data_IF_692865424963
#
_entry.id   IF_692865424963
#
_cell.length_a   1.000
_cell.length_b   1.000
_cell.length_c   1.000
_cell.angle_alpha   90.00
_cell.angle_beta   90.00
_cell.angle_gamma   90.00
#
_symmetry.space_group_name_H-M   'P 1'
#
loop_
_entity.id
_entity.type
_entity.pdbx_description
1 polymer ?
#
# COMPACT_ATOMS: atom_id res chain seq x y z
N UNK A 1 -1.36 -16.95 11.92
CA UNK A 1 -0.40 -16.41 10.77
C UNK A 1 0.91 -15.32 11.00
N UNK A 2 1.86 -15.33 11.13
CA UNK A 2 2.57 -13.81 11.10
C UNK A 2 1.72 -12.78 10.26
N UNK A 3 2.18 -11.78 10.75
CA UNK A 3 1.27 -10.20 9.84
C UNK A 3 2.03 -10.27 8.50
N UNK A 4 1.61 -10.47 7.37
CA UNK A 4 1.74 -10.21 6.21
C UNK A 4 1.68 -8.82 5.55
N UNK A 5 3.28 -7.74 5.66
CA UNK A 5 3.39 -6.55 5.08
C UNK A 5 3.22 -6.94 3.51
N UNK A 6 2.32 -6.22 2.48
CA UNK A 6 1.71 -5.95 1.50
C UNK A 6 2.55 -4.56 0.92
N UNK A 7 4.05 -4.44 0.22
CA UNK A 7 3.86 -3.63 -1.04
C UNK A 7 3.09 -3.20 -1.65
N UNK A 8 2.65 -2.20 -1.66
CA UNK A 8 1.53 -1.57 -3.71
C UNK A 8 1.89 -0.78 -3.90
N UNK A 9 3.16 -1.10 -5.12
CA UNK A 9 3.44 -0.04 -6.25
C UNK A 9 2.35 0.19 -7.00
N UNK A 10 3.06 1.82 -6.87
CA UNK A 10 1.99 2.72 -7.98
C UNK A 10 0.31 2.64 -7.46
N UNK A 11 0.71 2.72 -6.12
CA UNK A 11 -0.25 3.34 -5.31
C UNK A 11 -1.24 4.47 -5.77
N UNK A 12 -2.66 4.64 -5.85
CA UNK A 12 -3.46 5.81 -6.01
C UNK A 12 -4.05 6.08 -5.13
N UNK A 13 -4.28 7.86 -5.15
CA UNK A 13 -5.55 7.73 -4.26
C UNK A 13 -6.97 7.86 -4.88
N UNK A 14 -7.35 8.09 -6.24
CA UNK A 14 -8.06 8.06 -7.32
C UNK A 14 -8.75 6.29 -6.90
N UNK A 15 -9.90 6.70 -6.43
CA UNK A 15 -10.71 5.31 -6.23
C UNK A 15 -11.36 4.99 -7.62
N UNK A 16 -11.11 4.77 -8.83
CA UNK A 16 -11.28 4.08 -9.57
C UNK A 16 -9.82 3.13 -10.46
N UNK A 17 -8.92 3.32 -9.67
CA UNK A 17 -7.72 2.63 -10.24
C UNK A 17 -7.84 1.70 -9.22
N UNK A 18 -6.97 0.41 -9.76
CA UNK A 18 -7.50 -1.13 -9.26
C UNK A 18 -6.49 -0.75 -7.93
N UNK A 19 -5.38 -0.03 -7.57
CA UNK A 19 -4.15 -0.10 -6.78
C UNK A 19 -4.92 1.09 -5.67
N UNK A 20 -5.85 1.48 -5.96
CA UNK A 20 -6.65 1.72 -4.24
C UNK A 20 -7.70 0.97 -4.00
N UNK A 21 -8.27 0.27 -4.84
CA UNK A 21 -9.13 -0.95 -4.11
C UNK A 21 -8.33 -2.24 -3.72
N UNK A 22 -7.44 -2.43 -3.99
CA UNK A 22 -6.38 -3.35 -3.62
C UNK A 22 -5.78 -2.78 -2.16
N UNK A 23 -5.37 -1.51 -1.91
CA UNK A 23 -5.09 -1.03 -0.35
C UNK A 23 -6.12 -0.97 0.17
N UNK A 24 -7.38 -0.64 -0.29
CA UNK A 24 -8.41 -0.67 0.65
C UNK A 24 -8.41 -2.15 1.36
N UNK A 25 -8.74 -3.42 0.31
CA UNK A 25 -8.95 -4.17 0.80
C UNK A 25 -7.84 -5.04 1.76
N UNK A 26 -6.35 -4.72 1.36
CA UNK A 26 -5.85 -5.60 1.85
C UNK A 26 -5.90 -4.63 3.53
N UNK A 27 -6.51 -3.67 3.48
CA UNK A 27 -6.65 -3.13 4.94
C UNK A 27 -7.85 -3.56 5.60
N UNK A 28 -8.97 -3.88 4.65
CA UNK A 28 -9.82 -4.72 5.36
C UNK A 28 -9.95 -5.76 5.60
N UNK A 29 -8.78 -6.90 4.81
CA UNK A 29 -8.28 -7.91 5.66
C UNK A 29 -7.28 -8.05 6.38
N UNK A 30 -7.13 -6.71 7.22
CA UNK A 30 -6.18 -6.65 8.47
C UNK A 30 -4.33 -6.62 8.02
N UNK A 31 -4.38 -6.93 6.60
CA UNK A 31 -2.59 -7.00 6.30
C UNK A 31 -2.00 -5.76 6.52
N UNK A 32 -0.90 -5.54 6.86
CA UNK A 32 -0.56 -3.95 6.84
C UNK A 32 0.17 -4.05 5.74
N UNK A 33 -0.29 -2.30 5.03
CA UNK A 33 0.22 -2.16 3.73
C UNK A 33 1.20 -0.76 3.78
N UNK A 34 1.85 -0.83 2.77
CA UNK A 34 3.30 -0.07 1.96
C UNK A 34 2.57 0.44 0.85
N UNK A 35 2.20 1.94 0.75
CA UNK A 35 1.47 2.54 -0.36
C UNK A 35 2.52 3.03 -1.18
N UNK A 36 3.38 2.98 -1.90
CA UNK A 36 4.02 3.61 -2.69
C UNK A 36 3.60 4.03 -4.24
N UNK A 37 4.29 5.37 -4.26
CA UNK A 37 4.07 5.98 -5.93
C UNK A 37 4.74 7.06 -6.17
N UNK A 38 5.09 7.33 -7.45
CA UNK A 38 5.85 8.44 -7.94
C UNK A 38 5.35 9.54 -7.21
N UNK A 39 3.83 9.86 -6.69
CA UNK A 39 4.02 11.14 -6.14
C UNK A 39 3.27 10.96 -4.84
N UNK A 40 3.51 11.84 -3.62
CA UNK A 40 2.90 11.60 -2.18
C UNK A 40 1.22 12.07 -2.14
N UNK A 41 0.73 11.34 -1.30
CA UNK A 41 -0.41 11.37 -1.41
C UNK A 41 -1.11 10.71 -0.59
N UNK A 42 -2.58 10.36 -0.12
CA UNK A 42 -3.08 9.25 1.28
C UNK A 42 -4.44 8.99 0.67
N UNK A 43 -4.60 7.74 0.96
CA UNK A 43 -5.29 6.98 0.72
C UNK A 43 -6.24 6.54 2.26
N UNK A 44 -7.12 7.69 2.07
CA UNK A 44 -7.80 8.19 3.79
C UNK A 44 -6.87 8.14 4.77
N UNK A 45 -6.66 7.80 5.76
CA UNK A 45 -5.49 8.23 6.83
C UNK A 45 -4.15 7.59 6.71
N UNK A 46 -4.14 6.63 5.28
CA UNK A 46 -2.92 5.80 4.67
C UNK A 46 -1.99 6.69 4.00
N UNK A 47 -0.62 6.92 4.64
CA UNK A 47 -0.04 8.16 3.44
C UNK A 47 0.38 6.94 1.92
N UNK A 48 0.73 7.53 1.06
CA UNK A 48 1.54 6.84 -0.04
C UNK A 48 2.87 7.67 0.15
N UNK A 49 3.37 6.86 0.00
CA UNK A 49 5.03 7.26 -0.21
C UNK A 49 5.72 7.39 -1.45
N UNK A 50 6.70 7.89 -1.07
CA UNK A 50 7.61 8.14 -2.92
C UNK A 50 8.69 7.10 -2.34
N UNK A 51 9.39 6.38 -1.43
CA UNK A 51 10.44 5.41 -1.28
C UNK A 51 10.20 4.50 -0.26
N UNK A 52 10.50 3.44 -0.38
CA UNK A 52 10.21 2.64 0.11
C UNK A 52 11.01 2.66 1.65
N UNK A 53 10.41 2.41 2.64
CA UNK A 53 10.98 2.28 4.05
C UNK A 53 12.07 1.92 4.32
N UNK A 54 13.71 2.16 5.18
CA UNK A 54 14.47 0.75 5.47
C UNK A 54 14.18 -0.03 6.60
N UNK A 55 14.42 -0.83 6.36
CA UNK A 55 14.12 -1.70 7.54
C UNK A 55 13.11 -2.44 7.24
N UNK A 56 12.39 -2.75 6.54
CA UNK A 56 10.90 -3.31 6.24
C UNK A 56 10.95 -4.42 5.75
N UNK A 57 10.25 -5.90 6.24
CA UNK A 57 10.38 -7.31 5.98
C UNK A 57 8.68 -6.96 4.63
N UNK A 58 9.06 -6.64 3.45
CA UNK A 58 7.95 -7.35 2.96
C UNK A 58 7.45 -8.76 2.29
N UNK A 59 6.61 -9.08 2.96
CA UNK A 59 6.22 -10.55 2.17
C UNK A 59 5.86 -10.82 0.87
N UNK A 60 4.80 -9.33 0.17
CA UNK A 60 4.00 -9.44 -1.10
C UNK A 60 4.22 -8.09 -1.37
N UNK A 61 4.53 -8.04 -2.79
CA UNK A 61 4.31 -6.96 -3.77
C UNK A 61 3.50 -7.13 -5.06
N UNK A 62 3.00 -6.11 -5.20
CA UNK A 62 1.64 -6.26 -5.99
C UNK A 62 1.17 -4.35 -6.22
N UNK A 63 0.40 -4.57 -7.26
CA UNK A 63 0.38 -3.43 -7.99
C UNK A 63 -1.35 -2.12 -8.15
#
# INVERSE_FOLDING_TARGET
MPSKTTLVLGASPKPDRYSHMAVRRLQAGGHPVIAVAYRASHIGDLPIVMEIPEGVSVDTVTF
#
